data_IF_855734464339
#
_entry.id   IF_855734464339
#
_cell.length_a   1.000
_cell.length_b   1.000
_cell.length_c   1.000
_cell.angle_alpha   90.00
_cell.angle_beta   90.00
_cell.angle_gamma   90.00
#
_symmetry.space_group_name_H-M   'P 1'
#
loop_
_entity.id
_entity.type
_entity.pdbx_description
1 polymer ?
#
# COMPACT_ATOMS: atom_id res chain seq x y z
N UNK A 1 -15.13 7.36 16.95
CA UNK A 1 -14.41 6.72 16.03
C UNK A 1 -13.38 7.57 15.60
N UNK A 2 -12.24 6.96 15.54
CA UNK A 2 -11.07 7.40 15.62
C UNK A 2 -11.09 7.64 14.04
N UNK A 3 -10.57 8.79 13.64
CA UNK A 3 -10.33 9.37 12.02
C UNK A 3 -8.89 9.13 11.94
N UNK A 4 -8.17 8.45 11.17
CA UNK A 4 -6.55 8.34 10.74
C UNK A 4 -6.32 9.67 9.52
N UNK A 5 -5.30 10.50 9.74
CA UNK A 5 -4.15 11.24 8.42
C UNK A 5 -3.62 9.91 7.80
N UNK A 6 -4.17 9.93 6.80
CA UNK A 6 -3.76 9.20 5.73
C UNK A 6 -2.93 9.60 4.49
N UNK A 7 -1.68 9.04 3.44
CA UNK A 7 -1.69 9.77 2.64
C UNK A 7 -2.21 9.54 1.57
N UNK A 8 -2.85 10.65 1.28
CA UNK A 8 -3.94 10.40 -0.57
C UNK A 8 -2.82 9.41 -1.61
N UNK A 9 -1.59 9.96 -1.36
CA UNK A 9 -0.19 9.43 -2.79
C UNK A 9 -0.81 7.76 -2.36
N UNK A 10 -0.91 6.94 -1.13
CA UNK A 10 -0.89 5.69 -0.58
C UNK A 10 -2.25 4.97 -0.41
N UNK A 11 -3.23 6.25 -0.97
CA UNK A 11 -4.49 5.22 -1.11
C UNK A 11 -4.62 5.13 -2.76
N UNK A 12 -4.03 5.99 -3.76
CA UNK A 12 -3.87 5.69 -4.91
C UNK A 12 -3.27 4.72 -5.43
N UNK A 13 -1.87 4.83 -4.56
CA UNK A 13 -0.38 3.66 -5.23
C UNK A 13 -1.74 2.41 -4.88
N UNK A 14 -1.96 2.67 -3.67
CA UNK A 14 -2.75 0.99 -3.29
C UNK A 14 -3.69 0.04 -4.16
N UNK A 15 -4.80 1.47 -4.69
CA UNK A 15 -5.32 0.83 -5.77
C UNK A 15 -4.85 0.63 -7.24
N UNK A 16 -3.73 1.41 -7.31
CA UNK A 16 -3.04 1.31 -9.17
C UNK A 16 -2.13 0.17 -9.19
N UNK A 17 -1.46 -0.19 -7.83
CA UNK A 17 -0.98 -1.64 -7.70
C UNK A 17 -1.37 -2.60 -8.28
N UNK A 18 -2.84 -2.60 -8.17
CA UNK A 18 -3.91 -4.26 -7.94
C UNK A 18 -4.78 -4.12 -9.52
N UNK A 19 -4.14 -2.92 -10.35
CA UNK A 19 -5.12 -2.65 -11.55
C UNK A 19 -6.45 -2.32 -11.42
N UNK A 20 -7.24 -2.34 -10.31
CA UNK A 20 -8.69 -1.63 -9.65
C UNK A 20 -8.73 -0.61 -10.00
N UNK A 21 -9.51 -0.11 -10.64
CA UNK A 21 -10.55 1.37 -10.89
C UNK A 21 -10.77 1.77 -10.08
N UNK A 22 -11.24 3.11 -10.01
CA UNK A 22 -11.16 4.45 -8.88
C UNK A 22 -12.39 4.46 -9.09
N UNK A 23 -13.39 4.14 -9.96
CA UNK A 23 -14.93 3.99 -10.37
C UNK A 23 -15.59 2.52 -9.51
N UNK A 24 -15.15 1.31 -9.65
CA UNK A 24 -15.26 0.15 -9.50
C UNK A 24 -14.94 0.38 -7.69
N UNK A 25 -14.04 0.52 -7.27
CA UNK A 25 -14.04 1.41 -5.68
C UNK A 25 -14.96 2.54 -5.53
N UNK A 26 -15.86 3.52 -6.12
CA UNK A 26 -16.01 4.00 -5.46
C UNK A 26 -17.96 3.43 -4.77
N UNK A 27 -18.20 2.58 -6.01
CA UNK A 27 -19.35 1.71 -5.48
C UNK A 27 -19.63 1.86 -4.11
N UNK A 28 -18.13 0.86 -3.55
CA UNK A 28 -18.24 0.52 -2.20
C UNK A 28 -17.87 1.36 -1.06
N UNK A 29 -16.86 2.50 -1.71
CA UNK A 29 -16.28 3.37 -0.83
C UNK A 29 -16.44 5.03 -1.73
N UNK A 30 -17.62 5.24 -1.53
CA UNK A 30 -18.48 6.18 -2.19
C UNK A 30 -17.20 7.86 -1.86
N UNK A 31 -17.04 8.12 -0.70
CA UNK A 31 -16.21 8.97 -0.32
C UNK A 31 -14.39 8.64 -1.05
N UNK A 32 -13.67 7.49 -1.43
CA UNK A 32 -12.61 7.60 -1.87
C UNK A 32 -12.51 8.35 -3.15
N UNK A 33 -13.09 9.16 -4.03
CA UNK A 33 -12.17 10.32 -4.82
C UNK A 33 -12.04 11.46 -3.83
N UNK A 34 -12.56 11.76 -2.64
CA UNK A 34 -12.58 12.58 -1.63
C UNK A 34 -11.18 12.51 -1.18
N UNK A 35 -10.93 11.12 -0.55
CA UNK A 35 -10.26 10.75 0.46
C UNK A 35 -9.01 10.50 -0.76
N UNK A 36 -8.60 10.48 -1.54
CA UNK A 36 -7.41 10.56 -2.78
C UNK A 36 -6.99 11.78 -3.49
N UNK A 37 -7.62 12.62 -2.73
CA UNK A 37 -7.78 14.29 -2.87
C UNK A 37 -7.05 14.81 -2.05
N UNK A 38 -7.11 14.24 -0.98
CA UNK A 38 -6.78 14.49 0.85
C UNK A 38 -8.19 15.63 1.35
N UNK A 39 -9.36 15.49 0.77
CA UNK A 39 -10.39 16.47 1.10
C UNK A 39 -11.14 15.75 2.01
N UNK A 40 -10.81 14.35 2.69
CA UNK A 40 -11.65 14.23 4.00
C UNK A 40 -10.88 13.15 4.76
N UNK A 41 -10.74 12.80 5.65
CA UNK A 41 -10.12 12.10 6.59
C UNK A 41 -10.78 11.02 6.66
N UNK A 42 -10.41 9.19 6.34
CA UNK A 42 -11.03 8.51 6.21
C UNK A 42 -11.17 7.89 8.18
N UNK A 43 -11.95 6.93 8.80
CA UNK A 43 -12.01 6.20 9.46
C UNK A 43 -10.82 5.00 9.47
N UNK A 44 -10.29 4.81 10.76
CA UNK A 44 -9.68 3.08 11.28
C UNK A 44 -10.01 2.26 9.93
N UNK A 45 -11.33 2.04 10.95
CA UNK A 45 -12.08 0.81 10.04
C UNK A 45 -12.39 1.11 8.34
N UNK A 46 -12.74 2.35 8.12
CA UNK A 46 -12.86 2.30 6.28
C UNK A 46 -11.58 2.14 5.69
N UNK A 47 -10.21 2.62 6.18
CA UNK A 47 -8.57 2.54 5.61
C UNK A 47 -8.81 0.53 5.64
N UNK A 48 -9.24 0.05 6.99
CA UNK A 48 -9.26 -1.41 7.27
C UNK A 48 -9.99 -1.95 5.75
N UNK A 49 -11.04 -1.54 5.78
CA UNK A 49 -12.57 -1.80 4.99
C UNK A 49 -11.45 -1.58 3.17
N UNK A 50 -10.70 -0.63 3.05
CA UNK A 50 -10.14 -0.30 1.58
C UNK A 50 -9.11 -1.16 1.61
N UNK A 51 -8.04 -1.65 2.35
CA UNK A 51 -6.91 -2.04 2.61
C UNK A 51 -7.50 -3.66 2.38
N UNK A 52 -8.08 -4.39 2.76
CA UNK A 52 -8.78 -5.64 2.28
C UNK A 52 -9.25 -5.60 0.74
N UNK A 53 -10.02 -4.67 0.53
CA UNK A 53 -10.56 -4.41 -1.09
C UNK A 53 -9.35 -4.54 -2.20
N UNK A 54 -8.91 -3.78 -1.81
CA UNK A 54 -7.42 -3.66 -2.79
C UNK A 54 -5.97 -4.85 -2.44
N UNK A 55 -6.35 -5.39 -1.87
CA UNK A 55 -5.77 -6.75 -1.63
C UNK A 55 -4.07 -6.33 -1.01
N UNK A 56 -4.00 -5.32 -0.15
CA UNK A 56 -3.18 -4.75 0.77
C UNK A 56 -2.71 -4.72 1.74
N UNK A 57 -1.97 -4.83 2.46
CA UNK A 57 -1.38 -4.76 4.07
C UNK A 57 -1.96 -3.57 4.70
N UNK A 58 -2.56 -3.20 5.91
CA UNK A 58 -3.07 -1.43 6.10
C UNK A 58 -1.76 -1.12 6.57
N UNK A 59 -0.89 -1.68 7.12
CA UNK A 59 0.57 -0.88 7.03
C UNK A 59 0.82 -0.25 6.27
N UNK A 60 0.88 -0.77 4.91
CA UNK A 60 1.45 0.01 3.68
C UNK A 60 1.13 1.12 3.46
N UNK A 61 0.06 2.00 4.35
CA UNK A 61 -0.57 2.86 4.20
C UNK A 61 -0.46 4.00 4.79
N UNK A 62 0.46 3.36 6.15
CA UNK A 62 0.85 4.55 6.79
C UNK A 62 2.69 4.97 7.07
N UNK A 63 3.45 4.73 5.85
CA UNK A 63 4.58 5.19 5.29
C UNK A 63 4.69 6.61 4.71
N UNK A 64 5.61 7.49 4.40
CA UNK A 64 5.39 8.80 3.92
C UNK A 64 5.36 8.20 2.70
N UNK A 65 5.97 7.62 1.74
CA UNK A 65 6.35 7.05 0.61
C UNK A 65 5.87 6.11 0.08
N UNK A 66 5.29 5.90 -0.95
CA UNK A 66 5.04 3.95 -1.42
C UNK A 66 5.61 3.41 -1.15
N UNK A 67 5.85 2.42 -0.44
CA UNK A 67 7.35 1.04 -0.57
C UNK A 67 7.11 0.48 -1.96
N UNK A 68 8.95 0.72 -2.25
CA UNK A 68 9.91 0.80 -3.39
C UNK A 68 10.06 -0.47 -3.50
N UNK A 69 9.29 -0.99 -3.79
CA UNK A 69 9.72 -3.09 -4.38
C UNK A 69 10.71 -3.49 -5.13
N UNK A 70 12.24 -2.81 -4.78
CA UNK A 70 13.10 -3.62 -5.44
C UNK A 70 13.55 -4.61 -4.48
N UNK A 71 12.91 -6.03 -4.76
CA UNK A 71 13.11 -7.18 -4.54
C UNK A 71 14.43 -7.75 -4.92
N UNK A 72 15.66 -7.51 -4.87
CA UNK A 72 16.84 -8.49 -5.38
C UNK A 72 16.65 -10.01 -5.36
N UNK A 73 16.11 -10.41 -6.84
CA UNK A 73 15.89 -11.46 -7.20
C UNK A 73 17.30 -12.52 -6.88
N UNK A 74 17.42 -13.05 -5.87
CA UNK A 74 18.35 -13.80 -5.02
C UNK A 74 18.71 -14.62 -6.25
N UNK A 75 20.06 -14.78 -7.16
CA UNK A 75 20.93 -15.47 -8.03
C UNK A 75 21.14 -16.75 -7.10
N UNK A 76 20.41 -17.96 -6.64
CA UNK A 76 20.47 -19.18 -6.12
C UNK A 76 21.57 -19.78 -7.00
N UNK A 77 21.94 -19.42 -7.73
CA UNK A 77 23.12 -20.41 -8.70
C UNK A 77 24.56 -20.16 -8.36
N UNK A 78 24.69 -19.03 -8.13
CA UNK A 78 26.46 -18.54 -7.55
C UNK A 78 26.49 -18.57 -6.11
N UNK A 79 27.29 -19.67 -5.26
CA UNK A 79 27.56 -19.58 -4.66
C UNK A 79 28.63 -19.28 -3.62
N UNK A 80 28.60 -18.00 -4.51
CA UNK A 80 28.74 -16.38 -3.89
C UNK A 80 27.68 -15.45 -3.14
N UNK A 81 26.74 -15.46 -3.77
CA UNK A 81 25.36 -15.31 -3.53
C UNK A 81 24.90 -15.73 -2.10
N UNK A 82 25.52 -16.85 -1.38
CA UNK A 82 24.84 -16.92 -0.04
C UNK A 82 25.75 -16.15 0.96
N UNK A 83 26.73 -15.26 0.98
CA UNK A 83 27.75 -14.68 1.47
C UNK A 83 26.94 -13.16 1.45
N UNK A 84 25.77 -12.23 0.35
CA UNK A 84 25.59 -11.24 0.27
C UNK A 84 24.30 -11.12 0.98
N UNK A 85 23.38 -12.22 1.15
CA UNK A 85 22.23 -12.51 1.59
C UNK A 85 22.22 -12.27 3.36
N UNK A 86 23.13 -13.11 3.85
CA UNK A 86 23.82 -12.68 5.18
C UNK A 86 24.07 -11.32 5.59
N UNK A 87 24.78 -10.46 4.73
CA UNK A 87 25.34 -8.75 5.31
C UNK A 87 24.11 -8.05 5.56
N UNK A 88 22.93 -8.08 4.83
CA UNK A 88 21.57 -7.68 4.69
C UNK A 88 20.65 -7.82 5.47
N UNK A 89 20.98 -9.00 6.30
CA UNK A 89 20.08 -9.29 7.66
C UNK A 89 20.53 -9.29 9.06
N UNK A 90 21.69 -8.80 9.06
CA UNK A 90 22.49 -8.29 9.97
C UNK A 90 22.49 -7.04 10.52
#
# INVERSE_FOLDING_TARGET
>A
MTRVPVNPVLLRWARERTGIDQEDLAVRFKKLPEGERGETKPTLKQLEAFARAVNVPLGSLFPEEPPNRHVPIANLRTVAGIAEFAEAVA
#
